data_IF_561422599561
#
_entry.id   IF_561422599561
#
_cell.length_a   1.000
_cell.length_b   1.000
_cell.length_c   1.000
_cell.angle_alpha   90.00
_cell.angle_beta   90.00
_cell.angle_gamma   90.00
#
_symmetry.space_group_name_H-M   'P 1'
#
loop_
_entity.id
_entity.type
_entity.pdbx_description
1 polymer ?
#
# COMPACT_ATOMS: atom_id res chain seq x y z
N UNK A 1 20.50 -2.20 -11.30
CA UNK A 1 19.28 -3.12 -10.17
C UNK A 1 17.82 -2.17 -10.01
N UNK A 2 17.12 -2.75 -10.47
CA UNK A 2 15.66 -1.71 -10.33
C UNK A 2 15.66 -0.74 -9.27
N UNK A 3 15.15 0.52 -9.72
CA UNK A 3 14.72 1.58 -8.87
C UNK A 3 13.29 1.45 -8.94
N UNK A 4 12.55 1.10 -7.69
CA UNK A 4 11.25 1.32 -7.64
C UNK A 4 10.50 2.46 -6.91
N UNK A 5 9.68 3.12 -8.11
CA UNK A 5 8.95 4.65 -7.27
C UNK A 5 7.50 4.37 -7.36
N UNK A 6 7.01 5.36 -6.45
CA UNK A 6 5.17 5.19 -6.23
C UNK A 6 4.62 6.34 -6.45
N UNK A 7 3.62 6.30 -7.28
CA UNK A 7 2.72 7.37 -7.31
C UNK A 7 1.62 7.06 -7.22
N UNK A 8 0.20 8.07 -6.85
CA UNK A 8 -1.03 7.71 -7.16
C UNK A 8 -2.06 8.45 -7.61
N UNK A 9 -3.76 8.27 -7.66
CA UNK A 9 -4.32 9.07 -7.47
C UNK A 9 -5.50 8.58 -6.74
N UNK A 10 -6.13 9.47 -6.55
CA UNK A 10 -7.06 9.26 -5.48
C UNK A 10 -8.52 9.45 -6.01
N UNK A 11 -8.96 8.89 -6.31
CA UNK A 11 -11.24 9.15 -6.59
C UNK A 11 -11.52 9.25 -5.54
N UNK A 12 -11.63 10.62 -5.43
CA UNK A 12 -12.41 11.18 -4.18
C UNK A 12 -14.07 10.95 -4.25
N UNK A 13 -14.42 10.86 -3.54
CA UNK A 13 -15.77 10.72 -3.22
C UNK A 13 -16.63 11.84 -3.10
N UNK A 14 -17.80 12.08 -3.78
CA UNK A 14 -18.56 13.54 -3.60
C UNK A 14 -19.53 13.40 -2.35
N UNK A 15 -19.09 14.31 -1.38
CA UNK A 15 -19.95 14.13 -0.30
C UNK A 15 -21.31 15.36 -0.63
N UNK A 16 -21.94 14.96 -1.52
CA UNK A 16 -23.63 15.52 -1.11
C UNK A 16 -24.19 16.26 -0.05
N UNK A 17 -25.00 17.13 0.25
CA UNK A 17 -25.10 17.43 1.71
C UNK A 17 -26.56 16.74 2.13
N UNK A 18 -27.40 15.90 1.47
CA UNK A 18 -27.93 14.90 1.78
C UNK A 18 -27.14 13.58 2.51
N UNK A 19 -25.78 13.40 1.99
CA UNK A 19 -25.12 12.05 2.34
C UNK A 19 -23.91 12.70 3.16
N UNK A 20 -23.87 13.50 4.29
CA UNK A 20 -23.25 14.02 4.78
C UNK A 20 -22.47 12.62 5.58
N UNK A 21 -21.39 12.15 5.41
CA UNK A 21 -20.25 10.74 5.78
C UNK A 21 -19.94 11.30 6.91
N UNK A 22 -20.44 10.72 7.89
CA UNK A 22 -19.36 10.81 9.09
C UNK A 22 -18.38 9.63 9.20
N UNK A 23 -16.98 10.75 8.93
CA UNK A 23 -15.72 9.29 8.79
C UNK A 23 -15.51 9.12 10.12
N UNK A 24 -15.66 10.14 11.19
CA UNK A 24 -15.36 9.33 12.57
C UNK A 24 -15.78 8.02 13.06
N UNK A 25 -16.78 7.56 12.22
CA UNK A 25 -17.28 6.43 13.10
C UNK A 25 -17.32 4.91 11.89
N UNK A 26 -16.23 5.61 10.82
CA UNK A 26 -16.48 4.00 9.93
C UNK A 26 -15.18 3.18 10.57
N UNK A 27 -15.41 1.82 10.62
CA UNK A 27 -14.74 1.13 10.55
C UNK A 27 -13.09 0.96 9.60
N UNK A 28 -12.55 -0.57 9.55
CA UNK A 28 -10.81 -0.06 8.42
C UNK A 28 -11.80 -0.93 7.40
N UNK A 29 -13.03 -1.76 7.48
CA UNK A 29 -13.85 -2.18 6.07
C UNK A 29 -14.14 -1.27 5.44
N UNK A 30 -15.08 -0.60 5.85
CA UNK A 30 -16.10 0.95 5.58
C UNK A 30 -14.50 1.69 4.59
N UNK A 31 -13.58 1.90 5.35
CA UNK A 31 -12.67 2.99 4.87
C UNK A 31 -11.80 2.64 3.74
N UNK A 32 -11.27 1.08 3.60
CA UNK A 32 -10.87 0.39 2.33
C UNK A 32 -12.27 0.42 1.07
N UNK A 33 -13.47 0.31 1.41
CA UNK A 33 -14.35 0.22 0.22
C UNK A 33 -14.69 1.90 -0.20
N UNK A 34 -14.26 2.80 0.77
CA UNK A 34 -14.61 4.22 0.35
C UNK A 34 -13.57 4.95 0.10
N UNK A 35 -12.20 4.60 0.36
CA UNK A 35 -11.20 5.17 -0.04
C UNK A 35 -10.34 4.36 -1.19
N UNK A 36 -10.91 4.55 -2.48
CA UNK A 36 -10.58 3.92 -3.35
C UNK A 36 -9.66 4.55 -4.09
N UNK A 37 -8.62 4.26 -4.72
CA UNK A 37 -7.72 5.30 -5.33
C UNK A 37 -6.45 4.09 -6.63
N UNK A 38 -5.77 4.82 -7.42
CA UNK A 38 -4.81 4.01 -8.15
C UNK A 38 -3.40 4.42 -7.39
N UNK A 39 -2.46 3.34 -7.76
CA UNK A 39 -1.24 3.08 -7.04
C UNK A 39 -0.41 2.95 -8.44
N UNK A 40 0.34 3.37 -8.92
CA UNK A 40 1.25 3.72 -10.08
C UNK A 40 2.35 2.83 -9.18
N UNK A 41 3.00 1.87 -9.65
CA UNK A 41 4.96 1.53 -9.01
C UNK A 41 5.53 1.47 -10.56
N UNK A 42 6.69 2.51 -10.20
CA UNK A 42 7.01 2.37 -11.59
C UNK A 42 8.68 1.93 -11.59
N UNK A 43 9.04 1.13 -12.66
CA UNK A 43 10.21 0.58 -12.03
C UNK A 43 11.21 1.23 -13.14
N UNK A 44 12.65 1.93 -12.71
CA UNK A 44 13.34 2.07 -13.56
C UNK A 44 14.15 1.29 -13.94
N UNK A 45 14.23 1.15 -14.83
CA UNK A 45 15.65 0.07 -15.84
C UNK A 45 17.01 0.67 -15.73
N UNK A 46 18.49 0.82 -15.34
CA UNK A 46 19.34 1.22 -15.62
C UNK A 46 19.85 1.00 -17.09
N UNK A 47 19.29 0.01 -18.03
CA UNK A 47 19.97 0.08 -19.37
C UNK A 47 18.41 -1.26 -20.32
N UNK A 48 18.29 -0.53 -21.44
CA UNK A 48 18.21 1.02 -21.77
C UNK A 48 17.22 1.64 -20.70
N UNK A 49 16.95 2.30 -20.45
CA UNK A 49 16.39 3.65 -18.83
C UNK A 49 15.04 3.22 -20.08
N UNK A 50 13.98 2.66 -19.46
CA UNK A 50 12.59 2.60 -19.97
C UNK A 50 11.81 2.57 -18.55
N UNK A 51 11.13 3.51 -18.28
CA UNK A 51 9.88 3.54 -17.13
C UNK A 51 8.33 2.78 -17.66
N UNK A 52 8.76 1.49 -17.09
CA UNK A 52 7.86 0.89 -17.12
C UNK A 52 6.59 0.90 -15.95
N UNK A 53 5.38 0.88 -16.23
CA UNK A 53 4.42 0.84 -14.50
C UNK A 53 3.53 -0.03 -14.47
N UNK A 54 2.83 -0.33 -13.40
CA UNK A 54 2.16 -1.88 -13.12
C UNK A 54 1.37 -0.54 -12.14
N UNK A 55 -0.52 -0.78 -12.58
CA UNK A 55 -1.45 -0.39 -11.89
C UNK A 55 -1.94 -0.94 -10.69
N UNK A 56 -2.34 -0.24 -9.84
CA UNK A 56 -2.85 -1.17 -8.68
C UNK A 56 -3.89 -0.94 -8.16
N UNK A 57 -5.42 -1.04 -8.84
CA UNK A 57 -7.14 -0.51 -8.99
C UNK A 57 -7.53 -0.96 -7.74
N UNK A 58 -7.21 -1.68 -6.28
CA UNK A 58 -7.96 -2.71 -5.56
C UNK A 58 -8.37 -1.47 -4.03
N UNK A 59 -7.83 -0.53 -4.13
CA UNK A 59 -7.91 0.23 -3.28
C UNK A 59 -6.80 0.94 -2.55
N UNK A 60 -6.43 2.09 -2.32
CA UNK A 60 -5.40 2.75 -1.76
C UNK A 60 -5.05 2.59 -0.36
N UNK A 61 -6.08 2.23 0.72
CA UNK A 61 -6.22 2.32 2.20
C UNK A 61 -5.62 0.14 2.10
N UNK A 62 -6.03 -0.28 1.39
CA UNK A 62 -5.61 -1.99 1.62
C UNK A 62 -4.15 -1.80 0.99
N UNK A 63 -3.85 -1.64 -0.08
CA UNK A 63 -2.92 -1.71 -0.02
C UNK A 63 -1.35 -0.94 0.67
N UNK A 64 -1.91 -0.04 1.15
CA UNK A 64 -0.89 1.12 2.13
C UNK A 64 -0.55 0.00 3.52
N UNK A 65 -1.83 -0.96 3.65
CA UNK A 65 -2.02 -2.08 4.85
C UNK A 65 -0.96 -2.75 5.06
N UNK A 66 -1.41 -3.39 3.74
CA UNK A 66 -0.72 -4.63 3.62
C UNK A 66 0.99 -4.46 2.87
N UNK A 67 1.34 -3.16 2.13
CA UNK A 67 2.64 -3.29 2.32
C UNK A 67 3.55 -2.09 3.46
N UNK A 68 2.80 -2.08 4.23
CA UNK A 68 3.32 -1.83 6.04
C UNK A 68 3.50 -3.03 6.70
N UNK A 69 2.76 -4.29 6.53
CA UNK A 69 2.77 -5.70 6.87
C UNK A 69 4.12 -6.52 6.60
N UNK A 70 4.07 -5.87 5.10
CA UNK A 70 5.32 -6.49 4.65
C UNK A 70 6.52 -6.57 5.18
N UNK A 71 6.79 -4.39 5.02
CA UNK A 71 7.68 -4.42 5.67
C UNK A 71 8.15 -4.74 7.10
N UNK A 72 6.97 -4.28 8.31
CA UNK A 72 6.99 -4.87 9.43
C UNK A 72 7.44 -6.42 9.79
N UNK A 73 6.93 -7.01 9.11
CA UNK A 73 7.18 -8.83 8.95
C UNK A 73 8.62 -8.92 8.76
N UNK A 74 9.73 -8.31 7.49
CA UNK A 74 10.59 -8.01 7.14
C UNK A 74 11.55 -7.47 8.22
N UNK A 75 11.65 -6.59 8.56
CA UNK A 75 12.10 -5.87 9.97
C UNK A 75 11.92 -6.36 11.05
N UNK A 76 10.82 -7.48 11.15
CA UNK A 76 10.97 -8.46 12.44
C UNK A 76 12.11 -9.36 12.17
N UNK A 77 12.41 -9.98 11.13
CA UNK A 77 13.00 -10.96 10.99
C UNK A 77 12.46 -12.49 9.95
N UNK A 78 11.27 -12.26 9.44
CA UNK A 78 10.44 -12.80 8.61
C UNK A 78 11.12 -12.52 7.22
N UNK A 79 11.64 -13.06 6.46
CA UNK A 79 12.51 -13.30 5.22
C UNK A 79 11.01 -13.62 4.19
N UNK A 80 9.74 -14.26 4.32
CA UNK A 80 8.93 -15.10 3.62
C UNK A 80 7.50 -15.16 4.40
N UNK A 81 6.47 -15.07 3.50
CA UNK A 81 5.00 -15.43 4.46
C UNK A 81 5.21 -16.81 4.38
N UNK A 82 4.63 -17.05 5.20
CA UNK A 82 4.31 -18.41 5.78
C UNK A 82 3.36 -18.93 4.93
N UNK A 83 3.29 -20.24 4.22
CA UNK A 83 2.41 -20.84 3.15
C UNK A 83 1.17 -20.70 4.22
N UNK A 84 0.14 -19.51 4.19
CA UNK A 84 -1.46 -19.50 4.57
C UNK A 84 -2.10 -20.18 3.51
N UNK A 85 -3.51 -20.86 3.41
CA UNK A 85 -4.28 -21.51 2.44
C UNK A 85 -4.71 -20.23 1.75
N UNK A 86 -4.77 -20.05 0.40
CA UNK A 86 -5.59 -19.04 -0.70
C UNK A 86 -6.60 -18.78 0.07
N UNK A 87 -7.64 -19.67 0.81
CA UNK A 87 -9.28 -19.63 1.33
C UNK A 87 -9.28 -18.51 2.49
N UNK A 88 -8.58 -18.01 3.11
CA UNK A 88 -8.26 -17.24 4.58
C UNK A 88 -8.29 -15.67 4.34
N UNK A 89 -7.84 -15.47 3.27
CA UNK A 89 -7.64 -13.45 2.73
C UNK A 89 -7.98 -13.04 1.34
N UNK A 90 -8.83 -12.66 1.23
CA UNK A 90 -8.94 -11.93 0.55
C UNK A 90 -8.11 -10.59 -0.02
N UNK A 91 -7.12 -10.38 -0.89
CA UNK A 91 -5.79 -9.45 -1.20
C UNK A 91 -4.99 -9.45 -0.46
N UNK A 92 -4.20 -10.80 -0.29
CA UNK A 92 -3.05 -11.27 0.24
C UNK A 92 -1.80 -10.53 -0.65
N UNK A 93 -0.75 -10.13 -0.14
CA UNK A 93 0.24 -10.01 -0.84
C UNK A 93 1.67 -11.31 -0.34
N UNK A 94 2.20 -12.21 -0.95
CA UNK A 94 2.92 -13.35 -0.97
C UNK A 94 4.58 -12.04 -1.10
N UNK A 95 5.64 -12.74 -0.07
CA UNK A 95 6.78 -11.88 -0.22
C UNK A 95 7.97 -12.88 -0.25
N UNK A 96 8.98 -12.69 -0.50
CA UNK A 96 10.30 -13.03 -0.37
C UNK A 96 11.01 -12.07 -0.40
N UNK A 97 12.42 -12.25 0.76
CA UNK A 97 13.38 -11.24 0.71
C UNK A 97 14.58 -11.75 1.35
N UNK A 98 15.54 -11.53 0.47
CA UNK A 98 16.68 -12.14 0.72
C UNK A 98 18.20 -11.40 1.07
N UNK A 99 18.26 -11.08 2.37
CA UNK A 99 19.16 -10.57 2.87
C UNK A 99 20.81 -9.99 2.48
N UNK A 100 21.07 -11.38 1.92
CA UNK A 100 22.26 -11.61 1.04
C UNK A 100 22.58 -10.67 -0.21
N UNK A 101 21.61 -10.18 -0.54
CA UNK A 101 21.94 -9.00 -1.79
C UNK A 101 20.45 -7.98 -2.15
N UNK A 102 19.71 -7.94 -1.11
CA UNK A 102 19.34 -6.89 -0.44
C UNK A 102 17.45 -6.96 -1.26
N UNK A 103 17.29 -8.43 -2.27
CA UNK A 103 16.17 -8.44 -2.81
C UNK A 103 15.33 -8.92 -2.06
N UNK A 104 13.72 -7.70 -2.90
CA UNK A 104 12.64 -8.22 -2.39
C UNK A 104 11.45 -9.08 -3.79
N UNK A 105 11.13 -9.73 -3.74
CA UNK A 105 9.96 -9.55 -4.49
C UNK A 105 8.75 -9.99 -3.57
N UNK A 106 7.61 -9.47 -3.99
CA UNK A 106 6.24 -9.66 -3.87
C UNK A 106 5.23 -9.31 -4.73
N UNK A 107 4.13 -10.43 -4.63
CA UNK A 107 3.08 -11.12 -5.36
C UNK A 107 2.15 -11.03 -5.00
N UNK A 108 1.02 -10.73 -5.76
CA UNK A 108 -0.10 -10.71 -5.37
C UNK A 108 -0.56 -12.51 -5.64
N UNK A 109 -1.60 -12.10 -4.25
CA UNK A 109 -1.77 -14.29 -4.03
C UNK A 109 -2.97 -14.81 -4.49
N UNK A 110 -3.69 -14.15 -5.23
CA UNK A 110 -4.93 -14.52 -5.67
C UNK A 110 -5.53 -14.52 -6.88
N UNK A 111 -5.12 -13.68 -7.86
CA UNK A 111 -4.89 -13.49 -9.20
C UNK A 111 -4.09 -13.53 -10.09
N UNK A 112 -2.80 -13.33 -8.83
CA UNK A 112 -1.58 -13.78 -9.69
C UNK A 112 -1.25 -12.46 -10.58
N UNK A 113 -1.88 -11.39 -10.91
CA UNK A 113 -1.77 -10.04 -11.42
C UNK A 113 -0.74 -9.45 -11.52
N UNK A 114 0.17 -9.40 -10.82
CA UNK A 114 1.57 -8.65 -10.52
C UNK A 114 2.72 -9.29 -9.79
N UNK A 115 3.65 -9.04 -9.85
CA UNK A 115 4.96 -8.93 -9.06
C UNK A 115 6.04 -7.79 -9.06
N UNK A 116 6.12 -7.06 -7.85
CA UNK A 116 7.26 -6.40 -7.62
C UNK A 116 8.66 -7.06 -7.69
N UNK A 117 9.71 -6.77 -8.18
CA UNK A 117 10.70 -6.69 -7.52
C UNK A 117 12.06 -6.07 -7.70
N UNK A 118 12.45 -5.66 -6.60
CA UNK A 118 13.18 -4.57 -5.87
C UNK A 118 13.96 -4.53 -5.13
N UNK A 119 15.15 -3.93 -5.00
CA UNK A 119 15.64 -3.94 -3.17
C UNK A 119 15.18 -3.54 -2.17
N UNK A 120 14.66 -4.04 -1.37
CA UNK A 120 14.21 -3.77 -0.16
C UNK A 120 14.46 -2.28 0.22
N UNK A 121 15.77 -1.78 0.90
CA UNK A 121 15.93 -0.67 1.04
C UNK A 121 15.09 0.64 0.33
N UNK A 122 15.52 0.18 -1.19
CA UNK A 122 15.51 1.35 -1.69
C UNK A 122 13.20 1.34 -2.03
N UNK A 123 12.73 -0.12 -1.94
CA UNK A 123 11.27 -0.41 -1.39
C UNK A 123 11.10 0.41 -0.07
N UNK A 124 11.51 -0.11 0.58
CA UNK A 124 10.74 1.06 1.97
C UNK A 124 11.26 2.34 1.95
N UNK A 125 12.17 3.19 1.45
CA UNK A 125 12.62 4.20 1.49
C UNK A 125 11.52 4.87 1.03
N UNK A 126 10.94 4.91 -0.62
CA UNK A 126 10.20 4.78 -1.68
C UNK A 126 8.41 5.12 -1.28
N UNK A 127 8.80 3.78 -0.64
CA UNK A 127 7.17 3.51 -0.54
C UNK A 127 6.91 4.32 1.31
N UNK A 128 7.63 4.76 2.01
CA UNK A 128 7.27 5.31 3.45
C UNK A 128 7.31 7.04 3.19
N UNK A 129 7.82 7.07 1.93
CA UNK A 129 7.35 8.79 1.54
C UNK A 129 5.91 8.97 0.46
N UNK A 130 6.38 7.65 0.02
CA UNK A 130 4.73 7.63 -0.66
C UNK A 130 3.72 8.03 0.16
N UNK A 131 3.86 6.82 1.24
CA UNK A 131 2.42 6.39 2.35
C UNK A 131 2.48 7.67 2.92
N UNK A 132 3.36 8.52 3.60
CA UNK A 132 3.26 9.93 3.78
C UNK A 132 2.42 10.87 2.98
N UNK A 133 2.70 11.09 2.01
CA UNK A 133 1.97 12.03 1.20
C UNK A 133 0.80 11.62 0.95
N UNK A 134 0.26 10.07 0.82
CA UNK A 134 -1.26 9.46 0.94
C UNK A 134 -2.05 9.93 1.93
N UNK A 135 -1.45 9.66 3.29
CA UNK A 135 -2.16 9.79 4.46
C UNK A 135 -2.24 11.20 4.30
N UNK A 136 -1.48 12.17 4.39
CA UNK A 136 -1.59 13.62 4.37
C UNK A 136 -2.48 13.99 3.57
N UNK A 137 -2.57 14.03 2.48
CA UNK A 137 -3.63 14.62 1.54
C UNK A 137 -4.92 13.78 1.69
N UNK A 138 -5.40 12.35 2.11
CA UNK A 138 -6.11 12.01 2.34
C UNK A 138 -7.21 12.66 3.75
N UNK A 139 -6.07 12.78 4.64
CA UNK A 139 -6.57 13.76 6.05
C UNK A 139 -6.68 15.67 5.48
N UNK A 140 -6.24 15.97 4.25
CA UNK A 140 -6.33 16.81 3.76
C UNK A 140 -7.95 17.08 2.94
N UNK A 141 -8.29 15.90 2.48
CA UNK A 141 -9.82 15.89 1.86
C UNK A 141 -10.81 15.37 3.10
N UNK A 142 -10.13 14.71 3.67
CA UNK A 142 -11.29 14.01 4.95
C UNK A 142 -10.99 14.59 6.63
N UNK A 143 -10.69 15.88 6.59
CA UNK A 143 -10.48 16.00 7.89
C UNK A 143 -10.72 15.15 9.25
N UNK A 144 -11.93 14.90 8.99
CA UNK A 144 -12.33 14.00 10.15
C UNK A 144 -11.70 12.62 10.27
N UNK A 145 -11.02 12.11 9.05
CA UNK A 145 -9.82 10.93 9.75
C UNK A 145 -8.95 11.35 10.87
N UNK A 146 -8.34 12.57 10.88
CA UNK A 146 -7.86 12.66 12.27
C UNK A 146 -8.46 12.37 13.25
N UNK A 147 -10.15 11.98 13.46
CA UNK A 147 -10.28 11.60 14.98
C UNK A 147 -11.02 10.23 14.69
N UNK A 148 -10.72 9.56 14.03
CA UNK A 148 -11.58 7.90 13.45
C UNK A 148 -10.24 6.90 14.26
N UNK A 149 -10.83 6.27 15.22
CA UNK A 149 -9.96 5.58 15.54
C UNK A 149 -9.69 4.31 14.45
N UNK A 150 -9.74 3.53 13.62
CA UNK A 150 -9.35 2.78 13.27
C UNK A 150 -8.53 3.38 11.79
N UNK A 151 -8.69 4.03 11.81
CA UNK A 151 -7.31 5.07 10.99
C UNK A 151 -6.33 5.72 12.17
N UNK A 152 -6.64 6.03 12.79
CA UNK A 152 -5.56 5.91 14.33
C UNK A 152 -4.57 4.98 13.96
N UNK A 153 -5.42 3.51 14.50
CA UNK A 153 -4.90 2.17 15.02
C UNK A 153 -3.82 2.23 13.61
N UNK A 154 -4.34 2.04 12.39
CA UNK A 154 -3.67 1.38 11.50
C UNK A 154 -2.66 2.69 10.38
N UNK A 155 -2.91 3.94 10.98
CA UNK A 155 -1.57 4.82 10.53
C UNK A 155 -1.09 6.04 11.07
N UNK A 156 -1.91 5.77 12.96
CA UNK A 156 -1.79 7.08 13.43
C UNK A 156 0.30 7.25 14.29
N UNK A 157 0.71 5.67 13.98
CA UNK A 157 2.43 6.02 14.31
C UNK A 157 3.55 6.46 13.66
N UNK A 158 2.94 7.06 12.40
CA UNK A 158 3.50 7.17 11.14
C UNK A 158 3.45 8.55 10.49
N UNK A 159 2.20 9.19 11.09
CA UNK A 159 1.85 10.66 10.86
C UNK A 159 2.68 11.47 11.83
#
# INVERSE_FOLDING_TARGET
MNKVFFDYKLDLIEIKKENQLDFTELDIHKLKNMLNGRIYVFFEYDNPKKRNFMLLDTGIIDYLIQFNNVLTYIDKGNSETFTVSRDYYSNSLDYFYSKENDSLKISEVNSALYTIICNYKDFKKNYEKFRKKVLNELVVFYPQLKENNAFKEHFSNFL
#
